data_IF_603850619706
#
_entry.id   IF_603850619706
#
_cell.length_a   1.000
_cell.length_b   1.000
_cell.length_c   1.000
_cell.angle_alpha   90.00
_cell.angle_beta   90.00
_cell.angle_gamma   90.00
#
_symmetry.space_group_name_H-M   'P 1'
#
loop_
_entity.id
_entity.type
_entity.pdbx_description
1 polymer ?
#
# COMPACT_ATOMS: atom_id res chain seq x y z
N UNK A 1 2.60 10.16 5.60
CA UNK A 1 2.84 11.31 6.74
C UNK A 1 2.95 10.22 7.92
N UNK A 2 2.93 8.73 7.85
CA UNK A 2 3.45 7.85 8.87
C UNK A 2 4.78 8.52 9.25
N UNK A 3 5.73 8.93 8.39
CA UNK A 3 7.04 8.85 8.92
C UNK A 3 7.86 10.32 10.28
N UNK A 4 8.19 10.54 10.81
CA UNK A 4 8.40 11.80 11.65
C UNK A 4 9.59 12.57 10.50
N UNK A 5 9.47 13.51 11.08
CA UNK A 5 10.62 14.56 10.21
C UNK A 5 10.23 14.77 8.65
N UNK A 6 9.56 13.87 7.72
CA UNK A 6 9.05 14.25 6.48
C UNK A 6 7.93 14.88 6.80
N UNK A 7 8.14 16.54 6.92
CA UNK A 7 7.38 17.87 7.20
C UNK A 7 6.95 18.37 5.56
N UNK A 8 8.07 18.70 5.22
CA UNK A 8 7.94 19.43 3.74
C UNK A 8 7.31 18.56 2.78
N UNK A 9 6.39 19.32 1.82
CA UNK A 9 5.85 19.02 0.86
C UNK A 9 5.34 17.34 0.75
N UNK A 10 4.73 17.37 2.08
CA UNK A 10 4.15 16.08 2.38
C UNK A 10 2.11 16.18 2.98
N UNK A 11 2.01 18.04 3.02
CA UNK A 11 0.95 18.52 2.75
C UNK A 11 0.31 17.76 4.66
N UNK A 12 1.18 17.63 5.34
CA UNK A 12 1.24 16.73 6.78
C UNK A 12 0.54 18.27 7.80
N UNK A 13 -0.54 17.45 8.46
CA UNK A 13 -0.99 18.39 9.38
C UNK A 13 -0.53 19.40 10.12
N UNK A 14 -0.73 20.46 10.25
CA UNK A 14 0.05 21.20 11.26
C UNK A 14 -0.27 21.28 12.71
N UNK A 15 0.95 21.51 14.10
CA UNK A 15 0.31 21.80 15.24
C UNK A 15 -1.08 22.03 15.70
N UNK A 16 -1.71 23.04 15.07
CA UNK A 16 -2.72 23.93 15.07
C UNK A 16 -3.93 22.92 14.56
N UNK A 17 -3.83 22.40 13.46
CA UNK A 17 -4.63 21.90 12.62
C UNK A 17 -5.10 20.37 13.16
N UNK A 18 -4.19 19.82 14.32
CA UNK A 18 -4.23 18.56 14.91
C UNK A 18 -4.98 18.69 16.15
N UNK A 19 -4.48 20.05 16.51
CA UNK A 19 -5.40 20.71 18.16
C UNK A 19 -7.39 20.62 17.69
N UNK A 20 -7.51 21.19 16.31
CA UNK A 20 -8.92 21.17 16.44
C UNK A 20 -9.42 19.74 15.96
N UNK A 21 -8.69 19.30 15.52
CA UNK A 21 -9.32 17.28 15.84
C UNK A 21 -8.17 16.70 15.26
N UNK A 22 -8.38 15.54 16.15
CA UNK A 22 -7.13 14.46 16.82
C UNK A 22 -6.97 13.74 15.38
N UNK A 23 -5.13 13.94 14.83
CA UNK A 23 -5.10 12.97 13.46
C UNK A 23 -4.34 11.73 14.58
N UNK A 24 -4.89 10.71 13.23
CA UNK A 24 -4.26 9.57 13.89
C UNK A 24 -2.96 8.72 12.54
N UNK A 25 -2.41 7.97 12.90
CA UNK A 25 -1.16 7.37 11.72
C UNK A 25 0.03 8.46 11.59
N UNK A 26 0.43 9.81 11.69
CA UNK A 26 1.06 10.88 11.67
C UNK A 26 2.29 10.73 12.74
N UNK A 27 3.40 10.36 12.03
CA UNK A 27 4.73 10.96 12.92
C UNK A 27 4.66 9.83 13.78
N UNK A 28 4.09 8.37 13.64
CA UNK A 28 3.84 7.02 14.31
C UNK A 28 5.53 6.40 13.99
N UNK A 29 6.39 6.39 13.06
CA UNK A 29 7.56 5.43 12.86
C UNK A 29 8.86 6.47 12.24
N UNK A 30 9.71 6.06 12.23
CA UNK A 30 11.36 6.47 11.92
C UNK A 30 11.45 6.41 10.24
N UNK A 31 12.01 7.25 9.42
CA UNK A 31 11.95 7.28 8.12
C UNK A 31 12.53 5.98 7.38
N UNK A 32 13.80 5.24 8.33
CA UNK A 32 14.32 3.23 8.18
C UNK A 32 13.40 2.91 8.69
N UNK A 33 12.14 2.93 8.86
CA UNK A 33 11.47 1.79 9.81
C UNK A 33 10.46 0.95 8.31
N UNK A 34 10.61 -0.18 8.22
CA UNK A 34 9.69 -0.05 6.76
C UNK A 34 8.32 -0.84 6.96
N UNK A 35 7.66 0.59 6.92
CA UNK A 35 6.49 0.96 7.35
C UNK A 35 5.37 -0.04 5.84
N UNK A 36 4.56 -1.33 6.15
CA UNK A 36 3.90 -1.94 5.68
C UNK A 36 2.12 -1.71 5.20
N UNK A 37 1.51 -1.83 4.43
CA UNK A 37 0.14 -1.77 4.21
C UNK A 37 -0.78 -2.62 5.21
N UNK A 38 -0.12 -3.50 5.53
CA UNK A 38 -0.87 -4.96 6.24
C UNK A 38 -1.01 -4.09 7.73
N UNK A 39 -0.12 -3.59 8.04
CA UNK A 39 0.36 -2.69 9.61
C UNK A 39 -0.39 -1.54 9.77
N UNK A 40 -0.14 -0.86 8.22
CA UNK A 40 -1.57 0.40 8.59
C UNK A 40 -3.13 0.15 8.64
N UNK A 41 -3.37 -1.10 7.65
CA UNK A 41 -4.56 -1.86 7.66
C UNK A 41 -4.75 -2.05 9.46
N UNK A 42 -4.12 -2.50 10.37
CA UNK A 42 -4.15 -3.43 11.37
C UNK A 42 -4.15 -2.03 12.47
N UNK A 43 -3.43 -0.99 12.14
CA UNK A 43 -3.10 -0.40 13.03
C UNK A 43 -4.69 1.18 12.71
N UNK A 44 -5.05 1.22 11.07
CA UNK A 44 -6.09 1.72 11.37
C UNK A 44 -7.86 1.52 12.01
N UNK A 45 -7.54 0.02 11.42
CA UNK A 45 -8.58 -0.37 12.20
C UNK A 45 -8.87 -0.26 13.97
N UNK A 46 -8.22 -1.01 14.11
CA UNK A 46 -7.65 -0.36 15.56
C UNK A 46 -8.21 1.22 15.98
N UNK A 47 -7.75 1.93 15.25
CA UNK A 47 -8.56 3.35 15.45
C UNK A 47 -9.69 3.89 14.87
N UNK A 48 -10.40 2.85 14.14
CA UNK A 48 -12.01 2.56 14.07
C UNK A 48 -12.81 2.37 14.86
N UNK A 49 -12.03 1.39 15.80
CA UNK A 49 -13.09 0.87 16.43
C UNK A 49 -13.10 1.65 18.21
N UNK A 50 -12.05 2.34 18.37
CA UNK A 50 -12.11 3.24 19.14
C UNK A 50 -12.73 4.12 18.69
N UNK A 51 -12.41 5.03 17.69
CA UNK A 51 -13.57 6.14 17.79
C UNK A 51 -14.65 6.13 17.28
N UNK A 52 -15.35 4.69 17.17
CA UNK A 52 -16.52 4.40 17.15
C UNK A 52 -17.41 4.07 18.68
N UNK A 53 -16.34 3.15 19.63
CA UNK A 53 -16.53 3.21 20.68
C UNK A 53 -16.84 4.31 21.76
N UNK A 54 -16.29 5.61 21.26
CA UNK A 54 -16.35 6.92 21.78
C UNK A 54 -17.68 8.00 20.98
N UNK A 55 -18.60 7.10 20.36
CA UNK A 55 -19.55 7.34 19.89
C UNK A 55 -19.25 8.62 18.53
N UNK A 56 -17.78 8.93 18.37
CA UNK A 56 -16.93 9.83 17.04
C UNK A 56 -17.27 8.90 15.57
N UNK A 57 -17.17 10.08 14.82
CA UNK A 57 -17.13 9.27 13.10
C UNK A 57 -15.76 9.47 12.81
N UNK A 58 -14.95 8.65 12.34
CA UNK A 58 -13.52 8.10 12.07
C UNK A 58 -13.79 8.57 10.12
N UNK A 59 -12.91 9.60 9.99
CA UNK A 59 -12.31 9.55 8.64
C UNK A 59 -11.43 9.15 8.00
N UNK A 60 -11.37 8.77 6.82
CA UNK A 60 -9.43 8.23 6.39
C UNK A 60 -9.96 9.34 4.88
N UNK A 61 -8.46 9.73 5.52
CA UNK A 61 -8.06 11.36 4.64
C UNK A 61 -6.81 10.98 3.80
N UNK A 62 -6.73 10.94 2.52
CA UNK A 62 -5.49 10.98 1.88
C UNK A 62 -5.62 10.35 0.45
N UNK A 63 -4.47 10.22 -0.26
CA UNK A 63 -4.66 9.60 -2.07
C UNK A 63 -3.56 8.36 -2.25
N UNK A 64 -2.98 8.03 -1.10
CA UNK A 64 -2.88 6.20 -1.27
C UNK A 64 -3.52 5.16 -1.38
N UNK A 65 -4.12 5.07 -2.86
CA UNK A 65 -5.35 3.96 -2.67
C UNK A 65 -5.20 2.58 -2.28
N UNK A 66 -4.17 2.19 -2.41
CA UNK A 66 -4.10 1.05 -1.30
C UNK A 66 -4.47 0.73 -0.62
N UNK A 67 -3.83 2.50 0.43
CA UNK A 67 -4.05 2.49 2.27
C UNK A 67 -5.60 2.19 2.01
N UNK A 68 -5.89 2.97 1.42
CA UNK A 68 -8.01 3.50 1.52
C UNK A 68 -8.62 2.22 1.27
N UNK A 69 -8.06 1.72 -0.06
CA UNK A 69 -8.88 0.50 -0.31
C UNK A 69 -8.49 -0.88 0.65
N UNK A 70 -7.74 -0.92 1.48
CA UNK A 70 -7.22 -1.87 2.18
C UNK A 70 -8.07 -2.19 3.85
N UNK A 71 -8.33 -0.64 3.91
CA UNK A 71 -9.29 -0.56 4.93
C UNK A 71 -10.17 -0.82 4.39
N UNK A 72 -10.62 -0.14 4.09
CA UNK A 72 -12.63 0.04 3.06
C UNK A 72 -12.46 -1.36 2.65
N UNK A 73 -12.15 -2.58 2.24
CA UNK A 73 -12.31 -3.55 1.65
C UNK A 73 -11.46 -5.02 2.43
N UNK A 74 -10.82 -4.46 4.05
CA UNK A 74 -10.85 -5.21 4.10
C UNK A 74 -9.96 -6.66 4.00
N UNK A 75 -8.74 -5.89 2.68
CA UNK A 75 -8.06 -6.57 2.18
C UNK A 75 -7.15 -7.68 3.12
N UNK A 76 -7.11 -9.27 3.10
CA UNK A 76 -6.48 -9.84 3.26
C UNK A 76 -4.61 -10.16 3.24
N UNK A 77 -3.98 -9.81 3.56
CA UNK A 77 -2.56 -9.99 3.11
C UNK A 77 -2.16 -11.31 3.82
N UNK A 78 -1.39 -11.82 2.69
CA UNK A 78 -0.77 -12.96 2.76
C UNK A 78 0.37 -12.73 3.92
N UNK A 79 0.41 -13.99 4.93
CA UNK A 79 0.96 -14.23 6.27
C UNK A 79 2.44 -14.29 6.36
N UNK A 80 3.23 -14.26 5.01
CA UNK A 80 4.28 -14.52 4.32
C UNK A 80 5.43 -12.98 4.02
N UNK A 81 5.20 -12.28 5.26
CA UNK A 81 6.00 -11.26 5.16
C UNK A 81 7.04 -10.35 4.42
N UNK A 82 8.47 -10.32 4.38
CA UNK A 82 9.16 -10.18 3.61
C UNK A 82 10.45 -11.22 3.52
N UNK A 83 10.98 -11.71 2.51
CA UNK A 83 12.05 -12.03 2.32
C UNK A 83 12.80 -11.58 1.08
N UNK A 84 13.91 -10.65 2.02
CA UNK A 84 14.97 -9.22 1.89
C UNK A 84 15.99 -10.03 1.26
N UNK A 85 16.43 -11.13 1.68
CA UNK A 85 17.44 -12.01 1.08
C UNK A 85 17.51 -13.12 -0.24
N UNK A 86 15.42 -13.29 -0.62
CA UNK A 86 15.26 -13.79 -2.14
C UNK A 86 14.97 -12.27 -2.85
N UNK A 87 14.85 -11.60 -1.84
CA UNK A 87 14.51 -10.13 -3.34
C UNK A 87 15.60 -9.34 -3.30
N UNK A 88 17.28 -9.62 -3.01
CA UNK A 88 18.21 -9.35 -3.06
C UNK A 88 18.77 -10.15 -4.04
N UNK A 89 18.27 -11.60 -4.08
CA UNK A 89 18.93 -13.03 -5.59
C UNK A 89 17.95 -12.43 -6.59
N UNK A 90 17.02 -12.26 -6.26
CA UNK A 90 16.05 -12.22 -7.86
C UNK A 90 16.48 -10.34 -8.27
N UNK A 91 16.79 -9.78 -7.50
CA UNK A 91 17.27 -8.42 -8.03
C UNK A 91 18.74 -8.52 -8.65
N UNK A 92 19.72 -9.29 -8.06
CA UNK A 92 21.01 -9.52 -8.67
C UNK A 92 20.86 -10.00 -9.81
N UNK A 93 19.94 -11.16 -10.47
CA UNK A 93 19.10 -11.88 -11.23
C UNK A 93 18.88 -10.87 -12.36
N UNK A 94 18.21 -9.97 -12.12
CA UNK A 94 17.16 -9.02 -13.24
C UNK A 94 18.64 -7.79 -13.43
N UNK A 95 19.54 -7.68 -12.88
CA UNK A 95 20.84 -7.07 -13.55
C UNK A 95 21.67 -7.54 -14.02
N UNK A 96 22.03 -9.22 -14.00
CA UNK A 96 22.56 -9.60 -14.92
C UNK A 96 21.67 -10.52 -16.32
N UNK A 97 20.50 -10.80 -16.04
CA UNK A 97 20.07 -11.41 -17.31
C UNK A 97 18.56 -11.01 -17.58
N UNK A 98 18.60 -9.44 -17.02
CA UNK A 98 17.30 -8.49 -17.21
C UNK A 98 15.83 -8.50 -16.87
N UNK A 99 15.45 -7.52 -17.02
CA UNK A 99 14.16 -7.56 -16.35
C UNK A 99 12.76 -8.41 -17.03
N UNK A 100 13.31 -9.08 -18.66
CA UNK A 100 12.40 -9.90 -19.39
C UNK A 100 12.75 -11.27 -18.86
N UNK A 101 13.92 -11.95 -18.04
CA UNK A 101 14.80 -12.56 -17.71
C UNK A 101 13.80 -12.87 -16.57
N UNK A 102 13.78 -12.02 -15.35
CA UNK A 102 12.64 -11.54 -14.47
C UNK A 102 11.39 -12.31 -14.61
N UNK A 103 10.60 -11.49 -15.54
CA UNK A 103 9.38 -11.49 -16.11
C UNK A 103 9.06 -12.85 -16.68
N UNK A 104 10.07 -13.82 -17.46
CA UNK A 104 9.69 -14.83 -17.67
C UNK A 104 9.47 -16.10 -16.51
N UNK A 105 10.43 -16.22 -15.36
CA UNK A 105 10.15 -16.67 -14.11
C UNK A 105 9.08 -16.85 -13.88
N UNK A 106 8.23 -15.68 -13.57
CA UNK A 106 6.80 -15.11 -13.26
C UNK A 106 6.07 -15.47 -13.85
N UNK A 107 6.21 -15.76 -15.71
CA UNK A 107 4.99 -16.28 -16.58
C UNK A 107 5.17 -17.75 -16.11
N UNK A 108 5.88 -18.63 -15.66
CA UNK A 108 5.99 -20.10 -15.83
C UNK A 108 5.06 -20.22 -14.47
N UNK A 109 5.40 -19.66 -13.20
CA UNK A 109 4.57 -19.66 -11.94
C UNK A 109 3.21 -18.86 -12.17
N UNK A 110 3.05 -17.99 -11.97
CA UNK A 110 1.89 -17.00 -12.47
C UNK A 110 1.42 -16.18 -13.32
N UNK A 111 1.31 -16.99 -15.11
CA UNK A 111 0.85 -16.64 -16.09
C UNK A 111 -0.43 -14.85 -15.91
N UNK A 112 -0.98 -15.24 -15.00
CA UNK A 112 -2.11 -14.56 -14.85
C UNK A 112 -1.42 -12.96 -14.15
N UNK A 113 -0.60 -13.13 -13.34
CA UNK A 113 0.01 -12.14 -12.68
C UNK A 113 1.11 -11.58 -13.84
N UNK A 114 1.93 -12.08 -14.18
CA UNK A 114 2.69 -11.96 -15.61
C UNK A 114 1.68 -10.97 -17.21
N UNK A 115 0.53 -12.02 -17.19
CA UNK A 115 -0.18 -10.88 -18.06
C UNK A 115 -0.30 -9.49 -17.91
N UNK A 116 -0.51 -9.01 -16.26
CA UNK A 116 -1.09 -7.81 -16.01
C UNK A 116 0.57 -7.00 -15.26
N UNK A 117 1.25 -7.21 -14.93
CA UNK A 117 3.24 -7.16 -14.80
C UNK A 117 3.52 -6.61 -15.93
N UNK A 118 4.06 -5.16 -16.12
CA UNK A 118 4.70 -4.91 -17.15
C UNK A 118 5.87 -5.24 -16.92
N UNK A 119 6.71 -5.91 -18.32
CA UNK A 119 8.30 -6.57 -18.09
C UNK A 119 9.29 -5.75 -17.28
N UNK A 120 9.28 -4.61 -17.45
CA UNK A 120 10.31 -3.53 -16.29
C UNK A 120 9.70 -3.17 -15.28
N UNK A 121 8.47 -3.55 -14.95
CA UNK A 121 7.70 -3.31 -13.21
C UNK A 121 8.37 -4.54 -12.04
N UNK A 122 9.70 -4.27 -12.26
CA UNK A 122 10.91 -5.04 -11.80
C UNK A 122 10.28 -5.59 -10.25
N UNK A 123 9.78 -4.48 -9.51
CA UNK A 123 9.50 -4.63 -8.14
C UNK A 123 8.36 -5.43 -7.91
N UNK A 124 6.77 -5.30 -8.84
CA UNK A 124 5.89 -6.16 -8.89
C UNK A 124 6.03 -7.35 -9.59
N UNK A 125 7.43 -7.29 -9.81
CA UNK A 125 7.33 -8.90 -10.33
C UNK A 125 8.37 -9.57 -9.50
N UNK A 126 9.30 -9.48 -8.62
CA UNK A 126 9.65 -9.42 -7.66
C UNK A 126 8.82 -10.37 -6.54
N UNK A 127 7.89 -9.05 -6.55
CA UNK A 127 6.60 -9.26 -5.23
C UNK A 127 5.68 -10.55 -5.33
N UNK A 128 5.55 -10.58 -6.33
CA UNK A 128 4.91 -12.17 -7.07
C UNK A 128 5.32 -13.20 -6.94
N UNK A 129 6.62 -13.22 -7.45
CA UNK A 129 7.60 -14.67 -7.04
C UNK A 129 7.85 -14.70 -5.52
N UNK A 130 7.69 -13.97 -4.63
CA UNK A 130 7.96 -13.61 -3.25
C UNK A 130 6.94 -14.54 -2.51
N UNK A 131 6.32 -13.82 -2.85
CA UNK A 131 4.49 -14.02 -2.40
C UNK A 131 4.25 -16.02 -2.58
N UNK A 132 4.65 -16.06 -4.23
CA UNK A 132 4.62 -17.45 -4.24
C UNK A 132 5.70 -18.70 -3.31
N UNK A 133 7.19 -17.99 -3.48
CA UNK A 133 7.84 -18.42 -2.50
C UNK A 133 7.68 -18.74 -1.15
N UNK A 134 7.01 -18.13 -0.51
CA UNK A 134 6.61 -18.19 1.08
C UNK A 134 5.43 -18.84 1.12
N UNK A 135 4.55 -18.98 0.29
CA UNK A 135 3.13 -19.00 0.75
C UNK A 135 2.57 -20.63 -0.55
N UNK A 136 3.20 -20.45 -1.39
CA UNK A 136 3.39 -21.84 -2.11
C UNK A 136 1.99 -21.79 -3.00
N UNK A 137 1.44 -20.34 -3.12
CA UNK A 137 0.00 -20.25 -4.01
C UNK A 137 0.43 -19.15 -4.65
N UNK A 138 0.51 -19.11 -5.95
CA UNK A 138 0.66 -17.40 -7.04
C UNK A 138 -0.31 -16.26 -6.47
N UNK A 139 0.60 -15.18 -6.90
CA UNK A 139 -0.62 -14.00 -6.56
C UNK A 139 -1.66 -14.01 -7.21
N UNK A 140 -1.62 -14.15 -8.14
CA UNK A 140 -2.73 -14.20 -9.31
C UNK A 140 -4.35 -14.57 -8.36
N UNK A 141 -3.96 -16.07 -7.81
CA UNK A 141 -5.04 -17.02 -6.94
C UNK A 141 -5.20 -16.13 -5.93
N UNK A 142 -4.20 -15.39 -4.72
CA UNK A 142 -4.51 -14.70 -3.69
C UNK A 142 -5.56 -13.12 -3.84
N UNK A 143 -5.07 -12.68 -5.10
CA UNK A 143 -5.91 -11.51 -5.22
C UNK A 143 -7.74 -11.98 -5.90
N UNK A 144 -7.58 -13.35 -6.32
CA UNK A 144 -8.59 -13.94 -7.25
C UNK A 144 -9.64 -14.52 -5.72
N UNK A 145 -9.18 -14.86 -4.51
CA UNK A 145 -9.64 -15.40 -3.57
C UNK A 145 -9.97 -13.96 -2.44
N UNK A 146 -9.61 -12.85 -2.52
CA UNK A 146 -10.37 -11.70 -1.65
C UNK A 146 -11.35 -11.14 -2.50
N UNK A 147 -12.14 -11.25 -1.07
CA UNK A 147 -13.41 -10.56 -1.03
C UNK A 147 -13.71 -9.10 -1.17
N UNK A 148 -14.22 -8.39 -2.37
CA UNK A 148 -14.35 -7.28 -1.56
C UNK A 148 -15.35 -6.55 -0.97
N UNK A 149 -15.82 -6.88 0.40
CA UNK A 149 -16.49 -7.03 0.81
C UNK A 149 -15.98 -5.67 2.08
N UNK A 150 -16.82 -4.41 2.33
CA UNK A 150 -16.34 -3.99 3.19
C UNK A 150 -16.91 -4.24 4.81
N UNK A 151 -16.44 -4.28 5.12
CA UNK A 151 -16.52 -4.92 6.79
C UNK A 151 -17.27 -3.42 7.64
N UNK A 152 -17.42 -2.26 6.73
CA UNK A 152 -17.67 -0.89 7.18
C UNK A 152 -18.78 -0.31 6.13
N UNK A 153 -19.84 0.53 6.84
CA UNK A 153 -20.61 1.24 6.04
C UNK A 153 -19.77 2.67 5.74
N UNK A 154 -19.14 2.06 4.30
CA UNK A 154 -18.32 3.40 3.89
C UNK A 154 -19.14 4.58 2.52
N UNK A 155 -18.90 5.41 3.34
CA UNK A 155 -19.26 6.89 2.23
C UNK A 155 -17.68 7.15 1.86
N UNK A 156 -17.48 7.33 0.42
CA UNK A 156 -16.41 7.81 -0.19
C UNK A 156 -16.73 8.68 -1.17
N UNK A 157 -16.00 10.04 -0.65
CA UNK A 157 -16.11 11.07 -1.53
C UNK A 157 -14.54 11.33 -2.25
N UNK A 158 -14.69 11.49 -3.68
CA UNK A 158 -13.92 11.98 -4.70
C UNK A 158 -13.41 13.41 -4.68
N UNK A 159 -12.31 14.01 -4.52
CA UNK A 159 -11.99 15.11 -4.90
C UNK A 159 -11.34 15.11 -6.09
N UNK A 160 -11.32 15.96 -6.85
CA UNK A 160 -11.15 16.48 -8.47
C UNK A 160 -10.71 17.62 -8.87
N UNK A 161 -9.82 17.90 -9.98
CA UNK A 161 -9.53 19.14 -10.05
C UNK A 161 -8.91 18.97 -11.59
N UNK A 162 -9.22 20.40 -12.44
CA UNK A 162 -8.61 20.18 -13.77
C UNK A 162 -7.25 19.96 -13.61
N UNK A 163 -6.66 19.18 -14.52
CA UNK A 163 -5.22 18.96 -14.57
C UNK A 163 -4.34 19.98 -14.78
N UNK A 164 -4.67 20.70 -15.57
CA UNK A 164 -3.74 22.06 -15.76
C UNK A 164 -3.75 22.63 -14.63
N UNK A 165 -4.86 23.02 -13.47
CA UNK A 165 -4.70 23.79 -12.71
C UNK A 165 -3.80 23.05 -11.36
N UNK A 166 -4.09 21.81 -11.43
CA UNK A 166 -3.37 20.88 -10.93
C UNK A 166 -1.99 20.76 -10.92
N UNK A 167 -1.88 20.64 -11.97
CA UNK A 167 -0.29 21.33 -12.02
C UNK A 167 0.47 22.45 -12.11
N UNK A 168 -0.16 23.36 -12.06
CA UNK A 168 0.06 24.96 -11.84
C UNK A 168 0.05 24.82 -10.52
N UNK A 169 -0.66 24.27 -9.53
CA UNK A 169 0.01 24.34 -8.18
C UNK A 169 0.73 23.46 -7.58
N UNK A 170 0.87 22.44 -8.35
CA UNK A 170 2.32 21.69 -7.48
C UNK A 170 3.66 22.49 -8.35
N UNK A 171 3.67 23.58 -9.39
CA UNK A 171 4.77 23.87 -9.43
C UNK A 171 5.09 25.30 -8.87
N UNK A 172 4.27 25.92 -8.40
CA UNK A 172 3.94 26.83 -7.39
C UNK A 172 4.83 26.36 -6.25
#
# INVERSE_FOLDING_TARGET
QVYRGMDIGTAKATPEERRLVPHHMIDICDPDYPFSVAEFQERAAALIEDIHRRGKLPFLVGGTGLYVESVCYGFSFSEGGADESYRAELNEYADRFGNASLHEKLREIDPASAARIHPNDRRRTIRALEVYRLTGVPLSEHLAGQKKESPYECCIIGLTMNREKLYRRIDE
#
